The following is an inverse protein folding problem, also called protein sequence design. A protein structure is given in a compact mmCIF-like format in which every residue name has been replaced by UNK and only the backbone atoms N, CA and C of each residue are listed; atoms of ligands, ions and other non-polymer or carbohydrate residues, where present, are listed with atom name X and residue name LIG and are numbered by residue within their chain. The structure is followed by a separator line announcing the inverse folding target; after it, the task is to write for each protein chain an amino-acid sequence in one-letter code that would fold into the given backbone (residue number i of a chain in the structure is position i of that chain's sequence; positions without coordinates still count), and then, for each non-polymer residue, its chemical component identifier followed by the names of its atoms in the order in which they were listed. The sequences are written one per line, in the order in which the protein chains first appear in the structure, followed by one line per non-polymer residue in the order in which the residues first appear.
data_IF_551896932328
#
_entry.id   IF_551896932328
#
_cell.length_a   1.000
_cell.length_b   1.000
_cell.length_c   1.000
_cell.angle_alpha   90.00
_cell.angle_beta   90.00
_cell.angle_gamma   90.00
#
_symmetry.space_group_name_H-M   'P 1'
#
loop_
_entity.id
_entity.type
_entity.pdbx_description
1 polymer ?
#
# COMPACT_ATOMS: atom_id res chain seq x y z
N UNK A 1 -7.42 22.99 -10.67
CA UNK A 1 -5.98 22.60 -10.42
C UNK A 1 -6.35 21.04 -11.30
N UNK A 2 -5.67 20.18 -11.83
CA UNK A 2 -5.37 18.69 -12.31
C UNK A 2 -4.89 18.35 -10.58
N UNK A 3 -5.45 17.09 -10.99
CA UNK A 3 -5.43 15.61 -9.64
C UNK A 3 -3.78 15.36 -10.05
N UNK A 4 -3.35 15.20 -9.10
CA UNK A 4 -1.81 14.85 -9.54
C UNK A 4 -1.80 13.25 -10.06
N UNK A 5 -0.91 12.69 -10.96
CA UNK A 5 -0.81 11.51 -11.38
C UNK A 5 -0.80 10.34 -10.32
N UNK A 6 -1.26 9.29 -10.20
CA UNK A 6 -0.87 8.59 -9.22
C UNK A 6 0.33 8.01 -9.51
N UNK A 7 1.39 7.48 -8.74
CA UNK A 7 2.36 6.73 -9.13
C UNK A 7 2.29 5.29 -8.13
N UNK A 8 2.82 4.39 -9.18
CA UNK A 8 2.46 3.03 -8.49
C UNK A 8 3.33 2.22 -8.92
N UNK A 9 3.77 1.02 -7.68
CA UNK A 9 4.81 0.45 -7.46
C UNK A 9 4.22 -1.11 -7.66
N UNK A 10 4.78 -2.12 -7.97
CA UNK A 10 4.03 -3.30 -8.62
C UNK A 10 4.87 -4.55 -7.84
N UNK A 11 4.98 -5.35 -6.68
CA UNK A 11 5.28 -5.64 -5.86
C UNK A 11 5.11 -7.13 -6.39
N UNK A 12 5.78 -8.10 -5.49
CA UNK A 12 5.77 -9.41 -5.52
C UNK A 12 4.60 -9.80 -4.90
N UNK A 13 4.11 -9.36 -3.44
CA UNK A 13 3.10 -9.48 -2.83
C UNK A 13 2.11 -8.41 -2.49
N UNK A 14 2.26 -7.33 -3.03
CA UNK A 14 1.42 -5.96 -2.83
C UNK A 14 1.70 -5.02 -4.22
N UNK A 15 0.75 -4.47 -4.50
CA UNK A 15 0.79 -3.12 -5.18
C UNK A 15 0.55 -2.23 -4.24
N UNK A 16 1.40 -1.19 -4.70
CA UNK A 16 1.27 0.46 -3.81
C UNK A 16 0.96 1.55 -4.93
N UNK A 17 0.02 2.11 -4.82
CA UNK A 17 -0.31 3.40 -5.28
C UNK A 17 -0.51 4.59 -4.55
N UNK A 18 -0.23 5.66 -5.02
CA UNK A 18 0.33 6.96 -4.06
C UNK A 18 0.06 8.41 -5.03
N UNK A 19 -0.67 9.24 -4.11
CA UNK A 19 -1.28 10.33 -4.99
C UNK A 19 -1.14 11.25 -4.16
N UNK A 20 -0.12 12.39 -4.76
CA UNK A 20 -0.83 13.76 -3.63
C UNK A 20 -1.88 13.91 -3.28
N UNK A 21 -2.16 14.86 -2.41
CA UNK A 21 -3.54 15.21 -1.61
C UNK A 21 -4.10 16.46 -1.63
N UNK A 22 -2.45 16.99 -1.12
CA UNK A 22 -2.57 18.63 -1.39
C UNK A 22 -3.05 18.82 0.31
N UNK A 23 -3.23 18.03 1.32
CA UNK A 23 -2.93 17.95 2.45
C UNK A 23 -1.91 17.69 3.06
N UNK A 24 -2.42 18.26 4.24
CA UNK A 24 -0.59 17.84 5.51
C UNK A 24 -1.00 15.72 5.71
N UNK A 25 -1.96 15.59 5.60
CA UNK A 25 -2.08 13.96 6.17
C UNK A 25 -1.89 12.80 5.27
N UNK A 26 -1.33 11.82 6.05
CA UNK A 26 -1.06 10.44 4.95
C UNK A 26 -2.73 9.79 5.21
N UNK A 27 -3.22 9.51 4.20
CA UNK A 27 -4.11 8.55 4.26
C UNK A 27 -4.23 7.50 3.18
N UNK A 28 -4.66 6.55 3.93
CA UNK A 28 -4.61 5.11 3.08
C UNK A 28 -5.54 4.22 3.25
N UNK A 29 -5.82 3.87 1.78
CA UNK A 29 -6.63 2.74 2.12
C UNK A 29 -6.23 0.96 1.34
N UNK A 30 -6.80 -0.06 1.76
CA UNK A 30 -7.12 -1.14 1.35
C UNK A 30 -8.11 -1.88 0.44
N UNK A 31 -7.56 -2.57 -0.46
CA UNK A 31 -8.43 -3.19 -0.93
C UNK A 31 -7.94 -4.21 -1.92
N UNK A 32 -8.89 -5.52 -1.43
CA UNK A 32 -9.01 -6.60 -2.09
C UNK A 32 -9.57 -7.41 -3.06
N UNK A 33 -9.49 -7.30 -4.10
CA UNK A 33 -10.43 -7.57 -5.44
C UNK A 33 -11.03 -9.51 -5.08
N UNK A 34 -11.55 -9.95 -5.38
CA UNK A 34 -12.25 -11.62 -5.75
C UNK A 34 -11.45 -12.13 -6.23
N UNK A 35 -10.45 -11.50 -6.93
CA UNK A 35 -9.13 -12.70 -7.40
C UNK A 35 -8.08 -12.59 -6.26
N UNK A 36 -8.31 -11.97 -5.37
CA UNK A 36 -7.38 -12.64 -3.62
C UNK A 36 -8.13 -14.06 -3.45
N UNK A 37 -9.22 -13.55 -3.73
CA UNK A 37 -10.15 -15.05 -2.66
C UNK A 37 -11.34 -14.36 -2.19
N UNK A 38 -12.13 -15.57 -1.47
CA UNK A 38 -13.24 -15.29 -0.72
C UNK A 38 -13.15 -14.08 0.35
N UNK A 39 -14.14 -13.89 0.92
CA UNK A 39 -14.45 -12.89 1.79
C UNK A 39 -13.46 -12.82 3.11
N UNK A 40 -13.25 -14.23 3.49
CA UNK A 40 -12.44 -14.34 4.72
C UNK A 40 -11.01 -14.50 4.13
N UNK A 41 -10.54 -14.59 3.03
CA UNK A 41 -8.96 -14.26 2.42
C UNK A 41 -8.66 -13.31 2.45
N UNK A 42 -9.92 -12.30 1.40
CA UNK A 42 -9.87 -10.45 1.34
C UNK A 42 -9.86 -10.39 2.61
N UNK A 43 -9.97 -10.45 3.27
CA UNK A 43 -10.30 -9.59 4.76
C UNK A 43 -8.82 -9.92 5.47
N UNK A 44 -7.83 -11.46 5.75
CA UNK A 44 -6.66 -11.24 5.57
C UNK A 44 -6.09 -10.38 5.26
N UNK A 45 -6.14 -10.58 3.84
CA UNK A 45 -5.56 -9.61 3.13
C UNK A 45 -5.28 -8.11 3.05
N UNK A 46 -6.35 -7.46 4.06
CA UNK A 46 -6.68 -6.26 4.61
C UNK A 46 -5.93 -6.18 5.87
N UNK A 47 -6.63 -7.01 6.60
CA UNK A 47 -5.78 -7.19 7.85
C UNK A 47 -4.09 -7.01 8.23
N UNK A 48 -3.66 -7.76 6.99
CA UNK A 48 -2.06 -7.91 7.03
C UNK A 48 -1.36 -6.43 6.70
N UNK A 49 -1.92 -6.42 5.64
CA UNK A 49 -1.90 -5.14 4.76
C UNK A 49 -2.01 -3.56 5.88
N UNK A 50 -2.94 -3.52 6.54
CA UNK A 50 -3.27 -2.62 7.47
C UNK A 50 -2.03 -2.73 8.45
N UNK A 51 -1.77 -3.83 9.43
CA UNK A 51 -0.94 -4.40 10.20
C UNK A 51 0.30 -3.28 9.38
N UNK A 52 0.82 -3.73 8.62
CA UNK A 52 2.20 -3.32 7.68
C UNK A 52 2.21 -1.75 7.76
N UNK A 53 1.45 -1.25 7.13
CA UNK A 53 1.24 0.06 6.87
C UNK A 53 1.25 0.92 8.24
N UNK A 54 0.83 0.25 9.84
CA UNK A 54 0.57 0.93 10.28
C UNK A 54 2.29 0.66 10.90
N UNK A 55 3.19 0.03 10.96
CA UNK A 55 4.23 0.26 11.21
C UNK A 55 5.10 0.82 10.69
N UNK A 56 4.66 1.04 9.11
CA UNK A 56 5.77 1.03 8.12
C UNK A 56 5.63 3.07 7.99
N UNK A 57 3.83 3.53 7.18
CA UNK A 57 3.79 4.67 7.44
C UNK A 57 4.74 5.50 7.79
N UNK A 58 3.77 5.78 8.99
CA UNK A 58 4.44 6.28 10.48
C UNK A 58 5.46 6.95 10.00
N UNK A 59 6.69 6.15 9.90
CA UNK A 59 8.08 6.56 9.73
C UNK A 59 8.63 6.57 8.04
N UNK A 60 7.52 6.18 7.25
CA UNK A 60 8.76 6.49 5.52
C UNK A 60 7.46 7.00 5.23
N UNK A 61 6.17 7.10 5.14
CA UNK A 61 5.43 7.46 4.52
C UNK A 61 5.08 9.67 3.98
N UNK A 62 5.03 10.40 3.03
CA UNK A 62 5.41 11.29 2.98
C UNK A 62 3.47 12.40 3.47
N UNK A 63 3.78 12.75 3.88
CA UNK A 63 2.53 14.01 4.42
C UNK A 63 2.48 14.45 3.45
N UNK A 64 0.61 14.67 3.33
CA UNK A 64 0.46 14.76 1.60
C UNK A 64 -0.11 14.03 0.80
N UNK A 65 0.49 12.90 1.21
CA UNK A 65 0.32 11.49 0.00
C UNK A 65 -1.07 10.97 0.41
N UNK A 66 -1.87 9.97 -0.45
CA UNK A 66 -2.83 9.10 -0.22
C UNK A 66 -1.94 7.71 -0.82
N UNK A 67 -2.14 6.95 -0.18
CA UNK A 67 -1.84 5.64 -0.43
C UNK A 67 -2.73 4.73 -0.66
N UNK A 68 -3.02 4.12 -1.45
CA UNK A 68 -3.51 2.92 -1.76
C UNK A 68 -2.69 1.62 -1.90
N UNK A 69 -3.61 0.57 -1.01
CA UNK A 69 -2.76 -1.23 -0.60
C UNK A 69 -3.85 -1.76 -1.47
N UNK A 70 -2.92 -2.35 -2.20
CA UNK A 70 -3.64 -3.68 -3.28
C UNK A 70 -3.30 -5.22 -2.63
N UNK A 71 -4.14 -5.90 -2.33
CA UNK A 71 -3.78 -7.21 -2.16
C UNK A 71 -3.07 -7.95 -3.56
N UNK A 72 -2.33 -8.89 -3.77
CA UNK A 72 -2.19 -9.45 -4.57
C UNK A 72 -3.02 -11.33 -4.48
N UNK A 73 -3.04 -11.67 -5.59
CA UNK A 73 -3.70 -13.10 -5.04
C UNK A 73 -2.80 -13.73 -4.42
N UNK A 74 -3.22 -15.08 -3.75
CA UNK A 74 -2.44 -15.50 -3.17
C UNK A 74 -0.98 -15.12 -2.29
N UNK A 75 -0.51 -14.38 -2.45
CA UNK A 75 1.00 -13.54 -1.98
C UNK A 75 1.08 -12.86 -0.95
N UNK A 76 0.08 -12.18 -0.91
CA UNK A 76 -0.70 -10.86 -0.02
C UNK A 76 -0.46 -12.07 1.49
N UNK A 77 -1.66 -13.40 1.34
CA UNK A 77 -1.73 -13.35 2.69
C UNK A 77 -0.43 -15.04 3.07
N UNK A 78 0.17 -15.43 1.85
CA UNK A 78 0.66 -16.12 1.98
C UNK A 78 2.81 -15.84 2.58
N UNK A 79 2.84 -14.70 1.96
CA UNK A 79 4.51 -14.23 2.22
C UNK A 79 4.41 -14.07 3.99
N UNK A 80 5.47 -14.25 4.34
CA UNK A 80 6.21 -13.87 5.78
C UNK A 80 5.82 -12.18 5.82
N UNK A 81 5.59 -12.15 7.10
CA UNK A 81 4.71 -10.74 7.16
C UNK A 81 6.08 -9.80 7.15
N UNK A 82 6.89 -9.99 7.50
CA UNK A 82 8.27 -9.39 7.50
C UNK A 82 8.45 -9.09 6.20
N UNK A 83 8.74 -9.75 4.85
CA UNK A 83 8.73 -9.60 3.52
C UNK A 83 7.77 -8.47 3.21
N UNK A 84 6.39 -8.79 3.61
CA UNK A 84 5.45 -7.57 3.27
C UNK A 84 5.45 -6.36 3.75
N UNK A 85 5.98 -6.10 4.79
CA UNK A 85 6.55 -5.42 5.56
C UNK A 85 7.49 -4.48 4.54
N UNK A 86 8.91 -5.38 4.47
CA UNK A 86 9.81 -4.84 3.49
C UNK A 86 9.61 -4.35 2.27
N UNK A 87 8.77 -5.02 1.59
CA UNK A 87 8.53 -4.78 0.76
C UNK A 87 7.41 -3.67 0.02
N UNK A 88 6.48 -3.05 1.14
CA UNK A 88 5.96 -2.19 1.57
C UNK A 88 6.53 -0.78 2.05
N UNK A 89 7.80 -0.87 2.60
CA UNK A 89 8.78 0.04 3.07
C UNK A 89 9.27 0.85 1.51
N UNK A 90 9.50 -0.08 0.83
CA UNK A 90 10.54 -0.18 -0.70
C UNK A 90 9.65 0.46 -1.41
N UNK A 91 8.16 0.33 -1.76
CA UNK A 91 7.39 0.97 -2.53
C UNK A 91 7.07 2.27 -1.95
N UNK A 92 7.04 2.39 -0.62
CA UNK A 92 6.84 4.29 0.26
C UNK A 92 7.95 4.99 -0.11
N UNK A 93 9.26 4.46 -0.01
CA UNK A 93 10.30 5.15 -0.60
C UNK A 93 10.68 5.08 -2.03
N UNK A 94 9.88 4.51 -2.98
CA UNK A 94 10.54 4.74 -4.38
C UNK A 94 9.19 5.68 -5.03
N UNK A 95 7.55 5.62 -4.26
CA UNK A 95 6.54 6.35 -4.81
C UNK A 95 6.55 7.78 -4.06
N UNK A 96 7.36 8.28 -2.56
CA UNK A 96 7.67 9.29 -1.97
C UNK A 96 8.61 10.19 -3.15
N UNK A 97 9.77 9.42 -3.36
CA UNK A 97 10.73 10.17 -4.44
C UNK A 97 9.85 10.76 -5.90
N UNK A 98 8.89 10.00 -6.11
CA UNK A 98 8.52 10.02 -7.32
C UNK A 98 7.53 11.24 -7.31
N UNK A 99 6.66 11.62 -6.25
CA UNK A 99 5.70 12.79 -5.37
C UNK A 99 6.49 13.80 -6.01
N UNK A 100 7.87 13.85 -5.24
CA UNK A 100 8.68 15.18 -5.14
C UNK A 100 8.94 15.93 -6.69
#
# INVERSE_FOLDING_TARGET
MAASKAEKFVGNSIIVQARYNASQNIRVGYTASKKVGNAVVRNRAKRRMRAAAMETLAQYGSAGADYVLIGRAKTTCTVKFEDLKFELIRAIKKLSARLK
#
